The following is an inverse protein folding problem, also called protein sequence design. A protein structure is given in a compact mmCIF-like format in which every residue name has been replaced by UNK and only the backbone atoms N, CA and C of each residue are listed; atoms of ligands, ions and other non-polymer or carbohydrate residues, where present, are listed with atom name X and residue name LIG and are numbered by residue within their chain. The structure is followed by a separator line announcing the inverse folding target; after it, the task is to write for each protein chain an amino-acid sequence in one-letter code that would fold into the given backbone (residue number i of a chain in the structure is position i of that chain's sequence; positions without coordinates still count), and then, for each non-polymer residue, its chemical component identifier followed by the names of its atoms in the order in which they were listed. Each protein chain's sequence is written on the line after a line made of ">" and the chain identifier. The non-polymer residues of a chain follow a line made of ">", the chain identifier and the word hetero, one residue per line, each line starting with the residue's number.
data_IF_416748965844
#
_entry.id   IF_416748965844
#
_cell.length_a   1.000
_cell.length_b   1.000
_cell.length_c   1.000
_cell.angle_alpha   90.00
_cell.angle_beta   90.00
_cell.angle_gamma   90.00
#
_symmetry.space_group_name_H-M   'P 1'
#
loop_
_entity.id
_entity.type
_entity.pdbx_description
1 polymer ?
#
# COMPACT_ATOMS: atom_id res chain seq x y z
N UNK A 1 -18.14 -3.62 -11.10
CA UNK A 1 -19.03 -4.30 -10.02
C UNK A 1 -19.43 -3.24 -9.14
N UNK A 2 -20.20 -3.44 -7.86
CA UNK A 2 -20.25 -2.41 -6.62
C UNK A 2 -19.35 -3.14 -6.15
N UNK A 3 -18.42 -2.41 -5.54
CA UNK A 3 -17.32 -2.96 -4.45
C UNK A 3 -18.51 -3.47 -3.20
N UNK A 4 -18.47 -5.17 -2.73
CA UNK A 4 -18.29 -5.29 -2.12
C UNK A 4 -17.70 -5.70 -0.51
N UNK A 5 -18.41 -4.87 0.18
CA UNK A 5 -17.56 -4.46 1.73
C UNK A 5 -17.94 -5.99 2.78
N UNK A 6 -17.05 -6.56 2.91
CA UNK A 6 -17.07 -7.91 3.65
C UNK A 6 -17.39 -7.70 5.19
N UNK A 7 -18.70 -8.12 5.53
CA UNK A 7 -19.40 -8.21 6.35
C UNK A 7 -18.98 -8.19 7.87
N UNK A 8 -17.58 -8.53 7.84
CA UNK A 8 -16.69 -9.02 8.94
C UNK A 8 -15.42 -7.51 9.04
N UNK A 9 -15.57 -6.61 8.31
CA UNK A 9 -14.72 -5.86 8.05
C UNK A 9 -14.69 -5.00 8.86
N UNK A 10 -13.52 -4.88 9.99
CA UNK A 10 -12.75 -3.60 11.01
C UNK A 10 -13.61 -2.56 10.54
N UNK A 11 -14.24 -2.28 11.55
CA UNK A 11 -14.54 -0.63 11.02
C UNK A 11 -13.81 0.30 10.89
N UNK A 12 -12.30 -0.06 11.42
CA UNK A 12 -10.99 1.15 11.02
C UNK A 12 -10.74 1.08 9.11
N UNK A 13 -10.92 -0.24 8.86
CA UNK A 13 -10.55 -0.58 7.31
C UNK A 13 -11.72 -0.19 6.36
N UNK A 14 -12.75 0.37 6.74
CA UNK A 14 -13.64 0.75 5.63
C UNK A 14 -13.37 1.20 4.49
N UNK A 15 -12.75 2.75 5.12
CA UNK A 15 -12.06 3.54 3.65
C UNK A 15 -11.08 3.02 3.13
N UNK A 16 -10.51 1.74 3.40
CA UNK A 16 -9.64 0.87 2.15
C UNK A 16 -10.50 -0.17 1.78
N UNK A 17 -11.75 -0.44 1.82
CA UNK A 17 -12.83 -1.45 1.38
C UNK A 17 -12.38 -1.75 -0.35
N UNK A 18 -12.33 -0.83 -1.10
CA UNK A 18 -11.52 -0.54 -2.58
C UNK A 18 -10.55 -1.50 -2.57
N UNK A 19 -9.29 -1.11 -1.87
CA UNK A 19 -8.29 -1.43 -2.01
C UNK A 19 -7.70 -3.20 -1.64
N UNK A 20 -8.73 -3.58 -1.08
CA UNK A 20 -9.20 -4.64 -0.46
C UNK A 20 -8.70 -6.26 -1.42
N UNK A 21 -7.76 -7.03 -1.26
CA UNK A 21 -8.17 -8.44 -2.56
C UNK A 21 -6.46 -8.85 -3.16
N UNK A 22 -6.82 -9.28 -3.90
CA UNK A 22 -5.74 -9.49 -4.57
C UNK A 22 -5.43 -8.77 -6.41
N UNK A 23 -4.46 -7.98 -6.70
CA UNK A 23 -4.32 -7.01 -7.66
C UNK A 23 -3.37 -7.78 -8.38
N UNK A 24 -3.09 -7.68 -9.84
CA UNK A 24 -2.26 -7.87 -11.10
C UNK A 24 -2.44 -7.03 -12.17
N UNK A 25 -1.36 -6.96 -12.92
CA UNK A 25 -1.09 -5.99 -13.80
C UNK A 25 0.24 -5.55 -14.22
N UNK A 26 0.44 -5.06 -15.37
CA UNK A 26 1.81 -4.29 -15.89
C UNK A 26 1.82 -3.29 -15.56
N UNK A 27 3.46 -2.79 -15.60
CA UNK A 27 3.99 -1.08 -15.59
C UNK A 27 4.94 -0.66 -15.89
N UNK A 28 5.30 0.14 -15.55
CA UNK A 28 7.15 0.49 -16.38
C UNK A 28 7.55 1.02 -15.16
N UNK A 29 9.14 0.61 -15.14
CA UNK A 29 10.16 1.34 -14.23
C UNK A 29 11.16 2.14 -14.62
N UNK A 30 11.60 2.83 -14.13
CA UNK A 30 12.72 3.59 -14.60
C UNK A 30 13.91 4.18 -13.88
N UNK A 31 14.75 5.10 -13.68
CA UNK A 31 15.01 6.05 -13.33
C UNK A 31 15.93 7.13 -13.73
N UNK A 32 16.08 8.06 -13.58
CA UNK A 32 16.74 9.52 -14.05
C UNK A 32 17.22 8.93 -15.70
N UNK A 33 18.30 9.02 -16.04
CA UNK A 33 18.90 8.61 -17.69
C UNK A 33 18.76 6.83 -17.70
N UNK A 34 18.23 6.48 -17.00
CA UNK A 34 18.26 4.35 -16.89
C UNK A 34 16.77 4.34 -17.71
N UNK A 35 17.02 3.08 -18.97
CA UNK A 35 15.64 3.21 -19.53
C UNK A 35 15.04 2.46 -18.86
N UNK A 36 13.47 2.61 -19.33
CA UNK A 36 11.90 2.07 -19.01
C UNK A 36 12.24 0.64 -19.24
N UNK A 37 11.93 -0.27 -17.78
CA UNK A 37 11.96 -1.56 -18.18
C UNK A 37 10.25 -1.86 -17.34
N UNK A 38 9.86 -2.76 -18.44
CA UNK A 38 8.13 -3.62 -18.59
C UNK A 38 8.90 -4.31 -17.16
N UNK A 39 7.77 -4.25 -16.03
CA UNK A 39 7.05 -5.63 -15.35
C UNK A 39 5.54 -6.05 -15.23
N UNK A 40 5.86 -7.46 -14.52
CA UNK A 40 4.46 -7.53 -13.99
C UNK A 40 4.60 -7.16 -12.33
N UNK A 41 3.64 -6.90 -12.16
CA UNK A 41 3.39 -6.87 -10.55
C UNK A 41 2.06 -7.66 -10.15
N UNK A 42 2.24 -8.58 -8.76
CA UNK A 42 1.19 -8.71 -8.02
C UNK A 42 1.22 -7.72 -6.54
N UNK A 43 0.03 -7.83 -6.44
CA UNK A 43 -0.27 -6.30 -5.17
C UNK A 43 -1.54 -7.11 -4.37
N UNK A 44 -1.33 -7.35 -2.80
CA UNK A 44 -2.33 -7.81 -1.98
C UNK A 44 -2.36 -6.93 -1.13
N UNK A 45 -3.68 -6.87 -0.73
CA UNK A 45 -4.11 -6.08 0.42
C UNK A 45 -4.79 -6.82 1.41
N UNK A 46 -4.74 -7.02 2.68
CA UNK A 46 -5.05 -8.14 3.28
C UNK A 46 -5.80 -7.33 4.13
N UNK A 47 -7.02 -8.05 5.40
CA UNK A 47 -7.14 -7.96 6.49
C UNK A 47 -7.54 -8.98 7.36
N UNK A 48 -7.42 -9.13 8.99
CA UNK A 48 -7.12 -9.98 9.64
C UNK A 48 -8.17 -9.58 11.16
N UNK A 49 -9.25 -8.89 10.90
CA UNK A 49 -9.67 -7.96 12.03
C UNK A 49 -9.44 -7.15 12.77
N UNK A 50 -8.12 -7.23 12.74
CA UNK A 50 -7.02 -6.37 13.28
C UNK A 50 -7.38 -4.46 12.23
N UNK A 51 -7.03 -3.40 13.00
CA UNK A 51 -7.49 -2.36 12.09
C UNK A 51 -6.51 -1.68 11.70
N UNK A 52 -5.71 -2.56 10.87
CA UNK A 52 -4.65 -1.98 10.20
C UNK A 52 -4.59 -3.57 8.36
N UNK A 53 -4.35 -2.70 7.62
CA UNK A 53 -4.33 -3.72 6.29
C UNK A 53 -2.64 -3.98 6.25
N UNK A 54 -2.73 -5.14 6.05
CA UNK A 54 -1.08 -5.80 5.65
C UNK A 54 -1.06 -5.74 4.02
N UNK A 55 -0.27 -5.30 3.43
CA UNK A 55 0.20 -4.92 1.92
C UNK A 55 1.81 -5.73 1.99
N UNK A 56 1.60 -6.48 0.56
CA UNK A 56 2.69 -7.10 -0.23
C UNK A 56 2.43 -6.74 -1.44
N UNK A 57 4.24 -6.51 -1.81
CA UNK A 57 3.89 -6.64 -3.64
C UNK A 57 5.15 -7.41 -4.06
N UNK A 58 4.98 -7.68 -4.99
CA UNK A 58 5.80 -8.90 -5.87
C UNK A 58 5.77 -8.27 -6.88
N UNK A 59 7.49 -7.87 -7.43
CA UNK A 59 7.42 -7.13 -8.93
C UNK A 59 8.10 -8.23 -9.82
N UNK A 60 8.18 -8.33 -11.08
CA UNK A 60 8.97 -9.66 -11.77
C UNK A 60 8.99 -8.71 -13.18
N UNK A 61 10.16 -8.30 -13.49
CA UNK A 61 11.13 -7.61 -14.99
C UNK A 61 10.47 -8.36 -16.00
N UNK A 62 9.86 -7.87 -17.28
CA UNK A 62 9.57 -8.59 -18.23
C UNK A 62 10.96 -8.52 -19.32
N UNK A 63 11.06 -9.20 -20.45
CA UNK A 63 11.52 -9.35 -21.65
C UNK A 63 11.11 -8.16 -22.62
N UNK A 64 11.62 -8.43 -23.37
CA UNK A 64 11.25 -7.47 -24.80
C UNK A 64 9.81 -7.93 -25.30
N UNK A 65 10.03 -9.63 -25.17
CA UNK A 65 8.59 -10.20 -25.46
C UNK A 65 7.09 -10.22 -24.07
N UNK A 66 7.60 -9.22 -23.85
CA UNK A 66 6.65 -9.65 -22.22
C UNK A 66 6.66 -10.38 -21.68
N UNK A 67 7.66 -11.66 -21.32
CA UNK A 67 7.07 -13.04 -21.09
C UNK A 67 8.60 -12.17 -19.51
N UNK A 68 8.02 -13.15 -18.12
CA UNK A 68 8.86 -12.96 -17.31
C UNK A 68 10.29 -13.67 -17.20
N UNK A 69 11.25 -12.57 -16.94
CA UNK A 69 12.67 -12.67 -16.68
C UNK A 69 13.63 -12.94 -15.49
N UNK A 70 12.94 -12.20 -14.59
CA UNK A 70 13.63 -12.29 -13.32
C UNK A 70 12.45 -11.58 -12.16
N UNK A 71 12.71 -12.03 -10.93
CA UNK A 71 12.22 -11.20 -9.66
C UNK A 71 13.06 -9.79 -9.31
N UNK A 72 12.36 -8.78 -9.09
CA UNK A 72 13.55 -7.54 -9.74
C UNK A 72 13.20 -6.87 -7.73
N UNK A 73 11.70 -6.77 -7.07
CA UNK A 73 11.86 -6.39 -5.96
C UNK A 73 10.62 -7.24 -5.11
N UNK A 74 10.53 -7.35 -3.77
CA UNK A 74 9.34 -7.45 -2.85
C UNK A 74 9.20 -6.01 -1.75
N UNK A 75 7.76 -5.77 -1.42
CA UNK A 75 7.84 -5.00 -0.35
C UNK A 75 6.46 -5.50 0.49
N UNK A 76 6.78 -5.49 1.92
CA UNK A 76 5.59 -6.15 2.57
C UNK A 76 5.61 -4.35 3.74
N UNK A 77 4.53 -3.89 3.99
CA UNK A 77 4.07 -3.31 4.74
C UNK A 77 2.09 -3.11 5.59
N UNK A 78 2.17 -2.21 6.01
CA UNK A 78 1.03 -1.91 7.02
C UNK A 78 0.28 -0.37 6.64
N UNK A 79 -0.88 -0.32 6.11
CA UNK A 79 -1.96 0.83 6.47
C UNK A 79 -2.83 0.91 7.16
N UNK A 80 -2.86 1.94 8.02
CA UNK A 80 -3.99 2.36 9.06
C UNK A 80 -4.28 3.62 9.14
N UNK A 81 -5.65 3.85 10.12
CA UNK A 81 -5.91 5.39 9.82
C UNK A 81 -5.03 6.10 10.83
N UNK A 82 -4.38 7.15 10.58
CA UNK A 82 -3.34 8.00 11.36
C UNK A 82 -4.64 8.66 12.36
N UNK A 83 -4.20 8.44 13.69
CA UNK A 83 -4.48 8.32 14.68
C UNK A 83 -3.98 8.70 15.83
N UNK A 84 -4.49 9.47 16.84
CA UNK A 84 -3.73 9.20 18.63
C UNK A 84 -4.13 7.65 18.58
N UNK A 85 -2.54 7.49 19.19
CA UNK A 85 -3.05 5.82 20.04
C UNK A 85 -3.74 5.68 21.39
N UNK A 86 -4.59 5.08 21.85
CA UNK A 86 -4.91 4.51 23.03
C UNK A 86 -4.26 3.24 23.72
N UNK A 87 -5.05 3.17 24.77
CA UNK A 87 -4.61 2.03 25.71
C UNK A 87 -4.98 0.97 25.15
N UNK A 88 -5.84 0.69 24.10
CA UNK A 88 -6.69 -0.67 23.72
C UNK A 88 -5.91 -1.04 22.15
N UNK A 89 -5.08 0.12 22.03
CA UNK A 89 -4.55 -0.25 20.61
C UNK A 89 -3.54 -1.11 20.90
N UNK A 90 -3.04 -2.06 19.47
CA UNK A 90 -1.99 -2.85 19.29
C UNK A 90 -0.92 -2.18 19.21
N UNK A 91 0.11 -2.47 19.84
CA UNK A 91 1.80 -2.24 19.52
C UNK A 91 2.45 -2.69 20.04
N UNK A 92 4.20 -2.62 19.78
CA UNK A 92 5.30 -3.71 19.90
C UNK A 92 5.03 -4.24 21.38
N UNK A 93 5.39 -5.02 21.51
CA UNK A 93 6.04 -5.91 22.73
C UNK A 93 4.57 -5.81 23.79
N UNK A 94 3.83 -5.05 24.23
CA UNK A 94 3.07 -4.76 25.32
C UNK A 94 1.75 -4.60 24.45
N UNK A 95 1.28 -6.17 23.97
CA UNK A 95 -0.19 -5.84 23.35
C UNK A 95 -0.78 -6.20 25.14
N UNK A 96 -2.46 -5.74 25.30
CA UNK A 96 -3.12 -6.38 26.22
C UNK A 96 -3.29 -7.49 26.15
N UNK A 97 -3.35 -8.59 26.47
CA UNK A 97 -4.12 -9.24 26.41
C UNK A 97 -5.33 -9.97 26.23
N UNK A 98 -6.22 -9.02 25.78
CA UNK A 98 -7.53 -8.96 24.98
C UNK A 98 -7.54 -7.11 24.14
N UNK A 99 -7.03 -7.46 23.03
CA UNK A 99 -7.52 -6.12 22.63
C UNK A 99 -8.70 -5.59 22.38
N UNK A 100 -9.55 -4.43 22.94
CA UNK A 100 -10.22 -3.65 23.14
C UNK A 100 -10.77 -2.59 21.90
N UNK A 101 -11.43 -3.33 20.73
CA UNK A 101 -11.39 -2.36 19.82
C UNK A 101 -11.62 -0.71 19.79
N UNK A 102 -10.94 0.23 19.70
CA UNK A 102 -11.35 1.85 20.10
C UNK A 102 -12.31 2.13 19.08
N UNK A 103 -12.49 1.60 18.03
CA UNK A 103 -13.71 2.38 16.94
C UNK A 103 -14.31 1.19 16.94
N UNK A 104 -15.51 1.12 17.30
CA UNK A 104 -16.33 -0.06 17.30
C UNK A 104 -17.79 0.22 16.02
N UNK A 105 -17.74 1.35 15.86
CA UNK A 105 -18.61 1.29 14.30
C UNK A 105 -18.10 2.36 13.46
N UNK A 106 -18.65 2.32 11.78
CA UNK A 106 -18.61 3.50 11.52
C UNK A 106 -18.68 4.59 11.44
N UNK A 107 -19.72 4.86 12.09
CA UNK A 107 -20.11 6.08 12.80
C UNK A 107 -18.70 7.20 13.50
N UNK A 108 -17.97 5.88 14.58
CA UNK A 108 -16.72 6.47 15.01
C UNK A 108 -15.35 6.28 14.05
N UNK A 109 -15.90 5.95 12.94
CA UNK A 109 -14.63 6.34 12.29
C UNK A 109 -14.89 7.38 11.38
N UNK A 110 -16.16 7.96 10.50
CA UNK A 110 -16.87 8.70 10.37
C UNK A 110 -16.28 10.31 11.20
N UNK A 111 -15.96 10.10 12.19
CA UNK A 111 -15.39 11.57 13.18
C UNK A 111 -14.01 11.67 12.98
N UNK A 112 -13.47 10.49 12.14
CA UNK A 112 -11.89 11.26 11.97
C UNK A 112 -11.58 11.92 10.87
N UNK A 113 -12.75 11.80 10.01
CA UNK A 113 -12.74 12.35 8.71
C UNK A 113 -12.23 14.18 8.76
N UNK A 114 -10.92 14.24 7.96
CA UNK A 114 -10.27 15.22 8.06
C UNK A 114 -11.15 16.61 7.07
N UNK A 115 -10.43 17.77 7.09
CA UNK A 115 -11.18 19.42 6.69
C UNK A 115 -11.28 19.29 4.82
N UNK A 116 -10.21 18.41 4.83
CA UNK A 116 -10.59 17.97 2.57
C UNK A 116 -11.80 16.81 2.56
N UNK A 117 -12.09 16.49 3.66
CA UNK A 117 -13.33 15.07 3.08
C UNK A 117 -12.68 13.92 3.20
N UNK A 118 -11.63 13.78 3.69
CA UNK A 118 -10.68 12.28 4.05
C UNK A 118 -10.67 12.00 4.90
N UNK A 119 -9.58 10.92 5.09
CA UNK A 119 -9.27 10.64 5.98
C UNK A 119 -7.56 10.66 6.04
N UNK A 120 -6.87 10.72 6.88
CA UNK A 120 -5.66 10.74 7.38
C UNK A 120 -5.09 9.18 7.36
N UNK A 121 -4.16 8.43 7.28
CA UNK A 121 -3.53 7.45 6.99
C UNK A 121 -1.98 7.18 7.03
N UNK A 122 -1.38 6.30 7.95
CA UNK A 122 0.22 6.08 7.80
C UNK A 122 -0.07 4.66 7.17
N UNK A 123 1.20 4.93 6.74
CA UNK A 123 1.67 3.61 5.92
C UNK A 123 2.83 3.37 5.92
N UNK A 124 3.37 2.10 6.60
CA UNK A 124 4.79 1.81 6.74
C UNK A 124 5.22 0.74 5.77
N UNK A 125 6.86 0.59 5.00
CA UNK A 125 6.57 -0.06 3.84
C UNK A 125 8.29 -0.49 4.01
N UNK A 126 8.55 -2.30 3.97
CA UNK A 126 9.69 -2.36 3.99
C UNK A 126 10.37 -2.90 2.43
N UNK A 127 11.62 -2.34 2.24
CA UNK A 127 12.03 -3.22 1.16
C UNK A 127 13.44 -4.41 1.36
N UNK A 128 13.80 -5.21 0.42
CA UNK A 128 14.73 -5.59 0.44
C UNK A 128 15.80 -4.53 0.00
N UNK A 129 17.13 -4.91 0.35
CA UNK A 129 17.94 -4.19 0.50
C UNK A 129 18.44 -2.73 1.55
N UNK A 130 17.21 -3.33 2.79
CA UNK A 130 17.54 -2.60 3.97
C UNK A 130 17.01 -1.22 3.58
N UNK A 131 15.79 -1.37 3.38
CA UNK A 131 15.15 0.39 3.24
C UNK A 131 13.73 0.04 3.84
N UNK A 132 13.50 1.45 5.05
CA UNK A 132 12.07 1.15 5.33
C UNK A 132 11.51 2.32 5.40
N UNK A 133 10.65 2.76 5.06
CA UNK A 133 9.60 3.90 4.52
C UNK A 133 8.16 4.23 5.58
N UNK A 134 8.63 5.13 6.49
CA UNK A 134 7.18 5.86 6.53
C UNK A 134 6.33 6.70 5.69
N UNK A 135 5.32 6.79 5.75
CA UNK A 135 4.54 7.55 4.74
C UNK A 135 3.12 8.24 5.61
N UNK A 136 3.14 9.28 5.56
CA UNK A 136 2.00 10.06 5.58
C UNK A 136 0.88 10.61 4.37
N UNK A 137 -0.24 10.42 4.46
CA UNK A 137 -0.64 10.60 3.55
C UNK A 137 -2.50 10.94 3.76
N UNK A 138 -3.58 10.89 3.12
CA UNK A 138 -4.67 10.65 3.00
C UNK A 138 -5.54 9.68 1.71
N UNK A 139 -6.45 9.14 2.55
CA UNK A 139 -7.45 8.43 1.80
C UNK A 139 -8.64 9.24 1.38
N UNK A 140 -9.05 9.42 0.16
CA UNK A 140 -10.55 10.50 0.04
C UNK A 140 -11.27 9.53 -1.38
N UNK A 141 -12.26 8.54 -0.56
CA UNK A 141 -13.05 7.58 -2.10
C UNK A 141 -11.83 6.51 -2.69
N UNK A 142 -12.00 6.33 -3.92
CA UNK A 142 -11.22 5.62 -4.23
C UNK A 142 -9.92 6.00 -4.96
N UNK A 143 -9.12 7.32 -4.00
CA UNK A 143 -7.96 7.78 -4.02
C UNK A 143 -7.34 7.85 -3.07
N UNK A 144 -5.31 7.51 -3.26
CA UNK A 144 -4.73 7.48 -1.80
C UNK A 144 -3.81 8.34 -2.25
N UNK A 145 -2.90 9.25 -1.29
CA UNK A 145 -2.06 10.23 -1.30
C UNK A 145 -1.37 10.18 -0.78
N UNK A 146 0.08 9.91 -0.88
CA UNK A 146 1.12 9.52 0.21
C UNK A 146 2.54 9.89 0.03
N UNK A 147 2.92 10.68 1.35
CA UNK A 147 4.54 11.42 1.01
C UNK A 147 5.16 10.66 1.96
N UNK A 148 6.67 9.97 2.11
CA UNK A 148 7.32 10.10 3.21
C UNK A 148 7.94 10.83 4.39
N UNK A 149 7.23 10.36 5.00
CA UNK A 149 8.02 11.00 6.33
C UNK A 149 9.03 10.64 7.22
N UNK A 150 9.15 9.66 6.86
CA UNK A 150 11.01 9.27 7.25
C UNK A 150 11.56 8.05 6.35
N UNK A 151 12.24 7.77 6.02
CA UNK A 151 13.12 6.62 5.06
C UNK A 151 14.22 6.92 5.82
N UNK A 152 14.72 5.13 6.33
CA UNK A 152 15.06 4.50 7.09
C UNK A 152 16.07 3.75 6.48
N UNK A 153 17.58 3.71 6.52
CA UNK A 153 18.05 2.56 5.49
C UNK A 153 19.69 1.95 6.26
N UNK A 154 19.81 1.11 6.24
CA UNK A 154 20.72 0.28 6.72
C UNK A 154 22.09 0.43 5.86
N UNK A 155 23.25 0.55 6.98
CA UNK A 155 24.32 0.78 6.54
C UNK A 155 24.59 0.26 5.12
N UNK A 156 25.05 0.89 3.99
CA UNK A 156 25.11 0.41 2.73
C UNK A 156 24.14 0.29 1.61
N UNK A 157 23.02 0.44 2.11
CA UNK A 157 21.18 0.77 1.66
C UNK A 157 22.01 1.77 0.31
N UNK A 158 21.06 1.53 -0.78
CA UNK A 158 21.70 2.80 -1.71
C UNK A 158 20.87 3.96 -1.38
N UNK A 159 20.89 4.91 -2.16
CA UNK A 159 20.69 6.32 -1.29
C UNK A 159 19.25 6.56 -1.99
N UNK A 160 18.38 6.99 -1.29
CA UNK A 160 16.63 7.22 -1.41
C UNK A 160 16.37 7.96 0.02
N UNK A 161 16.05 8.97 -0.20
CA UNK A 161 15.55 10.28 -0.03
C UNK A 161 14.71 10.80 0.53
N UNK A 162 13.30 10.39 -0.34
CA UNK A 162 11.76 10.97 0.00
C UNK A 162 11.52 10.18 -1.15
N UNK A 163 10.13 9.99 -1.23
CA UNK A 163 8.78 9.20 -2.09
C UNK A 163 7.82 9.73 -1.76
N UNK A 164 6.57 10.02 -3.07
CA UNK A 164 5.45 10.01 -2.94
C UNK A 164 4.93 8.70 -4.15
N UNK A 165 4.04 8.10 -3.63
CA UNK A 165 2.77 7.45 -4.01
C UNK A 165 1.81 7.46 -4.41
N UNK A 166 1.12 7.49 -5.32
CA UNK A 166 -0.41 7.44 -5.95
C UNK A 166 -0.75 6.51 -5.91
N UNK A 167 -2.29 5.92 -5.38
CA UNK A 167 -3.43 5.02 -5.87
C UNK A 167 -4.79 5.53 -5.95
N UNK A 168 -5.27 4.99 -7.19
CA UNK A 168 -6.52 5.33 -7.71
C UNK A 168 -7.09 4.02 -8.47
N UNK A 169 -8.46 3.78 -7.92
CA UNK A 169 -9.23 3.16 -8.77
C UNK A 169 -10.45 4.03 -9.92
N UNK A 170 -9.57 3.56 -11.46
CA UNK A 170 -10.54 4.11 -12.27
C UNK A 170 -10.86 3.03 -13.29
N UNK A 171 -11.95 2.75 -13.99
CA UNK A 171 -12.92 1.86 -14.35
C UNK A 171 -12.63 0.63 -13.80
N UNK A 172 -12.38 0.57 -12.83
CA UNK A 172 -12.05 -1.17 -11.82
C UNK A 172 -10.51 -1.29 -11.95
N UNK A 173 -9.69 -0.80 -12.36
CA UNK A 173 -8.51 -0.71 -12.27
C UNK A 173 -7.67 -0.52 -11.44
N UNK A 174 -6.51 -0.85 -10.45
CA UNK A 174 -6.09 -0.47 -9.75
C UNK A 174 -4.83 0.58 -10.15
N UNK A 175 -4.62 1.72 -10.28
CA UNK A 175 -3.87 2.84 -11.06
C UNK A 175 -2.71 3.10 -10.01
N UNK A 176 -1.73 3.03 -9.95
CA UNK A 176 -0.34 3.68 -8.78
C UNK A 176 0.55 3.82 -9.79
N UNK A 177 1.04 4.76 -9.13
CA UNK A 177 2.65 5.74 -9.40
C UNK A 177 2.97 5.64 -8.11
N UNK A 178 4.85 6.10 -8.48
CA UNK A 178 5.85 6.23 -7.19
C UNK A 178 6.32 6.85 -8.29
N UNK A 179 7.00 8.14 -7.32
CA UNK A 179 7.78 9.17 -7.17
C UNK A 179 9.01 9.35 -6.36
N UNK A 180 10.06 9.32 -6.67
CA UNK A 180 11.10 9.11 -5.73
C UNK A 180 12.13 9.89 -5.73
N UNK A 181 13.14 10.57 -4.94
CA UNK A 181 14.26 11.39 -4.96
C UNK A 181 15.37 10.16 -4.49
N UNK A 182 16.50 9.96 -5.27
CA UNK A 182 17.74 9.09 -4.91
C UNK A 182 18.56 9.53 -5.65
N UNK A 183 19.69 9.24 -5.32
CA UNK A 183 21.28 9.21 -5.85
C UNK A 183 21.20 10.81 -6.46
N UNK A 184 20.93 11.95 -5.01
CA UNK A 184 21.67 13.06 -5.45
C UNK A 184 20.15 13.99 -6.82
N UNK A 185 19.48 13.12 -6.78
CA UNK A 185 18.50 13.77 -8.26
C UNK A 185 16.76 14.11 -7.22
N UNK A 186 16.47 15.10 -8.09
CA UNK A 186 15.30 15.68 -7.39
C UNK A 186 14.07 14.39 -7.40
N UNK A 187 13.37 14.95 -7.09
CA UNK A 187 11.63 13.99 -7.32
C UNK A 187 11.25 13.30 -8.31
N UNK A 188 11.20 12.30 -8.93
CA UNK A 188 11.21 12.09 -10.14
C UNK A 188 10.14 10.50 -10.14
N UNK A 189 9.38 10.77 -11.61
CA UNK A 189 8.75 9.06 -11.31
C UNK A 189 9.34 8.14 -11.70
N UNK A 190 9.20 7.54 -11.00
CA UNK A 190 9.95 5.78 -10.70
C UNK A 190 9.23 4.71 -11.48
N UNK A 191 8.35 4.74 -10.97
CA UNK A 191 7.34 3.68 -11.09
C UNK A 191 5.81 3.63 -11.42
N UNK A 192 5.24 3.14 -12.36
CA UNK A 192 3.86 3.57 -12.23
C UNK A 192 3.05 1.62 -12.74
N UNK A 193 1.76 1.30 -12.19
CA UNK A 193 1.23 0.48 -12.85
C UNK A 193 -0.39 0.30 -12.98
N UNK A 194 -0.78 -0.53 -13.80
CA UNK A 194 -2.10 -0.46 -14.10
C UNK A 194 -2.59 -2.09 -13.46
N UNK A 195 -3.33 -2.12 -12.67
CA UNK A 195 -4.03 -3.58 -12.09
C UNK A 195 -4.98 -3.88 -11.76
N UNK A 196 -5.60 -5.27 -12.63
CA UNK A 196 -6.77 -5.96 -12.04
C UNK A 196 -6.70 -6.41 -10.76
N UNK A 197 -8.08 -6.61 -10.43
CA UNK A 197 -8.45 -7.47 -9.56
C UNK A 197 -8.75 -9.01 -9.78
N UNK A 198 -7.79 -9.59 -9.00
CA UNK A 198 -7.83 -11.18 -9.22
C UNK A 198 -8.92 -11.86 -8.17
N UNK A 199 -9.96 -12.32 -8.82
CA UNK A 199 -10.56 -13.34 -7.71
C UNK A 199 -9.99 -14.34 -7.13
N UNK A 200 -10.21 -14.55 -5.71
CA UNK A 200 -9.44 -15.98 -5.47
C UNK A 200 -10.27 -16.94 -6.03
N UNK A 201 -8.98 -17.80 -6.48
CA UNK A 201 -9.34 -19.39 -7.27
C UNK A 201 -10.61 -19.60 -6.43
N UNK A 202 -11.61 -20.10 -7.33
CA UNK A 202 -12.44 -20.79 -6.29
C UNK A 202 -12.24 -22.30 -5.75
N UNK A 203 -12.30 -22.70 -4.60
CA UNK A 203 -11.88 -23.72 -3.69
C UNK A 203 -12.23 -25.21 -4.85
N UNK A 204 -10.92 -26.00 -5.14
CA UNK A 204 -11.22 -26.96 -5.91
C UNK A 204 -11.85 -28.05 -4.86
N UNK A 205 -13.32 -28.01 -5.25
CA UNK A 205 -14.04 -29.18 -4.54
C UNK A 205 -13.24 -30.58 -4.03
N UNK A 206 -13.06 -30.84 -3.34
CA UNK A 206 -12.51 -32.26 -2.72
C UNK A 206 -14.11 -33.17 -2.85
#
# INVERSE_FOLDING_TARGET
>A
MPIEIPSDLTPELVPFAWLLGTWEGNGFMGYGDAEQRAFRQRVTFEQTGLPFVIYRAQTTLLDEEGEPQREATYEQGFWELARPREDGDIGPGMLPPDPVPVLTSAEDVEKLRNADGGFDISVSILQPGGVAELYLGQIKGPRVDLRTDAVIRAQGAKEYQSGTRLYGLVNNHLMWAWDMAADGRELATHASAELTRIEPAAPSGS
#
